data_IF_310315137189
#
_entry.id   IF_310315137189
#
_cell.length_a   1.000
_cell.length_b   1.000
_cell.length_c   1.000
_cell.angle_alpha   90.00
_cell.angle_beta   90.00
_cell.angle_gamma   90.00
#
_symmetry.space_group_name_H-M   'P 1'
#
loop_
_entity.id
_entity.type
_entity.pdbx_description
1 polymer ?
#
# COMPACT_ATOMS: atom_id res chain seq x y z
N UNK A 1 31.89 19.95 -6.06
CA UNK A 1 31.83 21.40 -6.64
C UNK A 1 31.88 21.01 -8.22
N UNK A 2 32.84 19.97 -8.61
CA UNK A 2 32.66 19.97 -10.20
C UNK A 2 31.39 19.18 -10.91
N UNK A 3 30.85 18.09 -10.42
CA UNK A 3 29.80 17.38 -10.57
C UNK A 3 28.48 18.43 -10.68
N UNK A 4 28.34 19.57 -9.83
CA UNK A 4 27.44 20.22 -9.75
C UNK A 4 27.03 21.33 -11.09
N UNK A 5 28.34 22.08 -11.45
CA UNK A 5 28.56 22.79 -12.45
C UNK A 5 27.82 21.88 -14.15
N UNK A 6 28.53 20.78 -13.90
CA UNK A 6 27.66 20.25 -14.79
C UNK A 6 26.55 19.46 -15.45
N UNK A 7 25.90 19.51 -13.88
CA UNK A 7 24.49 18.95 -13.75
C UNK A 7 23.56 20.14 -14.56
N UNK A 8 24.14 21.48 -13.69
CA UNK A 8 23.79 23.01 -14.10
C UNK A 8 23.75 23.25 -15.15
N UNK A 9 24.50 23.47 -16.06
CA UNK A 9 24.60 23.48 -17.31
C UNK A 9 23.54 22.31 -18.24
N UNK A 10 23.71 21.05 -17.81
CA UNK A 10 22.77 20.16 -18.55
C UNK A 10 21.51 20.55 -18.17
N UNK A 11 21.17 21.29 -17.08
CA UNK A 11 19.20 21.32 -16.56
C UNK A 11 19.14 22.37 -17.78
N UNK A 12 20.02 23.41 -17.56
CA UNK A 12 19.84 25.10 -18.17
C UNK A 12 19.58 24.91 -19.84
N UNK A 13 20.21 23.71 -20.53
CA UNK A 13 20.14 23.52 -21.74
C UNK A 13 18.80 22.63 -22.11
N UNK A 14 18.38 21.99 -21.35
CA UNK A 14 17.11 21.08 -21.60
C UNK A 14 15.76 22.02 -20.69
N UNK A 15 16.05 22.43 -20.11
CA UNK A 15 14.97 23.85 -20.03
C UNK A 15 14.80 24.54 -21.04
N UNK A 16 15.64 25.81 -21.76
CA UNK A 16 15.83 25.82 -22.94
C UNK A 16 15.71 25.43 -24.16
N UNK A 17 15.72 24.27 -24.52
CA UNK A 17 15.09 23.23 -25.94
C UNK A 17 13.91 22.89 -25.43
N UNK A 18 13.21 22.86 -24.18
CA UNK A 18 11.67 22.81 -24.05
C UNK A 18 10.57 24.11 -24.34
N UNK A 19 11.51 25.27 -24.15
CA UNK A 19 10.86 26.71 -24.57
C UNK A 19 10.84 26.56 -25.27
N UNK A 20 11.88 26.61 -26.32
CA UNK A 20 12.13 26.50 -27.83
C UNK A 20 11.13 25.65 -28.65
N UNK A 21 10.76 24.32 -28.33
CA UNK A 21 10.37 23.59 -28.77
C UNK A 21 8.61 23.99 -27.87
N UNK A 22 7.89 24.58 -27.03
CA UNK A 22 6.69 25.37 -26.84
C UNK A 22 6.62 25.79 -27.45
N UNK A 23 7.29 27.10 -27.37
CA UNK A 23 7.30 28.67 -28.57
C UNK A 23 6.89 28.29 -30.04
N UNK A 24 7.19 27.09 -30.31
CA UNK A 24 7.33 26.92 -31.99
C UNK A 24 6.10 26.13 -32.28
N UNK A 25 5.12 25.64 -31.31
CA UNK A 25 3.77 25.46 -31.57
C UNK A 25 2.75 25.96 -31.73
N UNK A 26 3.14 27.16 -30.73
CA UNK A 26 2.25 28.19 -30.39
C UNK A 26 2.10 29.28 -31.34
N UNK A 27 2.78 29.34 -32.06
CA UNK A 27 3.13 30.84 -33.39
C UNK A 27 2.85 29.90 -34.74
N UNK A 28 1.92 29.30 -34.92
CA UNK A 28 1.43 29.06 -36.25
C UNK A 28 0.54 29.83 -36.32
N UNK A 29 0.61 30.63 -37.88
CA UNK A 29 0.06 31.43 -38.91
C UNK A 29 0.46 32.99 -38.56
N UNK A 30 0.88 33.59 -40.16
CA UNK A 30 0.81 34.76 -40.55
C UNK A 30 0.90 36.09 -40.16
N UNK A 31 1.05 36.81 -40.73
CA UNK A 31 1.16 38.47 -41.35
C UNK A 31 1.68 39.43 -40.13
N UNK A 32 2.65 39.96 -40.84
CA UNK A 32 2.86 41.12 -41.02
C UNK A 32 3.70 42.01 -39.71
N UNK A 33 4.74 41.79 -39.07
CA UNK A 33 5.34 41.85 -37.65
C UNK A 33 6.71 42.63 -37.45
N UNK A 34 7.43 42.95 -38.45
CA UNK A 34 8.67 43.14 -38.71
C UNK A 34 9.51 44.06 -37.30
N UNK A 35 9.04 45.07 -36.98
CA UNK A 35 9.28 46.47 -35.97
C UNK A 35 8.84 46.26 -34.84
N UNK A 36 7.32 45.62 -34.97
CA UNK A 36 6.81 45.18 -33.32
C UNK A 36 7.60 43.86 -32.71
N UNK A 37 8.14 42.74 -33.54
CA UNK A 37 8.53 41.56 -33.05
C UNK A 37 10.23 42.26 -32.43
N UNK A 38 10.69 43.23 -33.23
CA UNK A 38 12.31 43.06 -32.84
C UNK A 38 12.82 43.77 -31.74
N UNK A 39 11.50 44.87 -31.39
CA UNK A 39 11.63 45.13 -30.13
C UNK A 39 11.32 44.31 -28.73
N UNK A 40 10.30 43.26 -29.48
CA UNK A 40 9.34 42.26 -27.97
C UNK A 40 11.05 41.02 -27.91
N UNK A 41 11.30 40.87 -29.05
CA UNK A 41 12.69 40.24 -28.77
C UNK A 41 13.87 40.52 -28.32
N UNK A 42 13.97 41.32 -28.10
CA UNK A 42 14.99 42.17 -27.23
C UNK A 42 14.76 42.56 -26.11
N UNK A 43 13.67 42.98 -25.14
CA UNK A 43 12.77 42.99 -24.32
C UNK A 43 13.28 41.48 -23.66
N UNK A 44 12.66 40.08 -24.65
CA UNK A 44 12.48 39.08 -24.09
C UNK A 44 13.73 38.56 -23.72
N UNK A 45 15.04 38.77 -24.70
CA UNK A 45 16.50 38.78 -24.57
C UNK A 45 17.21 38.92 -23.32
N UNK A 46 16.61 40.31 -23.16
CA UNK A 46 17.06 41.15 -21.81
C UNK A 46 16.50 40.45 -20.55
N UNK A 47 15.04 39.87 -20.80
CA UNK A 47 14.67 39.74 -19.29
C UNK A 47 15.11 37.99 -19.32
N UNK A 48 15.23 37.11 -20.07
CA UNK A 48 15.94 35.85 -19.37
C UNK A 48 17.54 36.08 -19.17
N UNK A 49 18.00 37.14 -19.80
CA UNK A 49 19.36 37.24 -18.67
C UNK A 49 19.91 37.78 -17.53
N UNK A 50 18.51 38.12 -16.77
CA UNK A 50 18.61 39.23 -15.76
C UNK A 50 17.74 37.80 -14.97
N UNK A 51 16.96 37.17 -15.19
CA UNK A 51 16.73 35.87 -14.62
C UNK A 51 17.63 35.15 -14.70
N UNK A 52 18.26 34.53 -15.64
CA UNK A 52 19.95 33.35 -15.58
C UNK A 52 20.90 33.85 -14.21
N UNK A 53 21.03 35.63 -13.99
CA UNK A 53 22.10 36.18 -13.30
C UNK A 53 21.41 36.15 -11.63
N UNK A 54 20.32 36.30 -11.75
CA UNK A 54 19.72 36.11 -10.48
C UNK A 54 19.86 34.91 -9.81
N UNK A 55 19.18 33.90 -10.81
CA UNK A 55 18.93 32.23 -10.15
C UNK A 55 20.44 32.03 -9.82
N UNK A 56 21.74 31.99 -10.49
CA UNK A 56 22.84 31.95 -9.82
C UNK A 56 23.62 32.25 -9.26
N UNK A 57 23.43 33.53 -8.47
CA UNK A 57 23.57 34.30 -7.02
C UNK A 57 22.76 33.31 -5.76
N UNK A 58 21.37 33.46 -6.19
CA UNK A 58 20.59 32.82 -4.73
C UNK A 58 21.39 31.68 -4.57
N UNK A 59 21.59 30.28 -5.40
CA UNK A 59 22.04 28.96 -5.26
C UNK A 59 23.68 29.24 -4.42
N UNK A 60 24.15 30.02 -4.67
CA UNK A 60 25.33 30.39 -3.96
C UNK A 60 25.47 30.98 -2.42
N UNK A 61 24.29 31.11 -2.19
CA UNK A 61 23.66 31.78 -0.83
C UNK A 61 23.15 30.71 0.39
N UNK A 62 22.71 30.05 -0.36
CA UNK A 62 22.41 28.53 0.55
C UNK A 62 23.04 27.76 1.31
N UNK A 63 22.97 27.74 2.64
CA UNK A 63 24.24 26.62 2.85
C UNK A 63 23.72 25.36 3.66
N UNK A 64 22.65 24.63 3.21
CA UNK A 64 22.48 23.37 3.85
C UNK A 64 21.74 22.71 2.47
N UNK A 65 22.63 21.42 2.29
CA UNK A 65 21.92 20.63 0.71
C UNK A 65 20.39 20.68 0.66
N UNK A 66 19.59 20.29 1.46
CA UNK A 66 17.88 19.72 1.75
C UNK A 66 17.52 21.35 1.43
N UNK A 67 17.73 22.38 2.14
CA UNK A 67 17.41 23.98 2.31
C UNK A 67 17.54 24.16 0.49
N UNK A 68 19.07 23.90 -0.31
CA UNK A 68 19.29 23.98 -1.34
C UNK A 68 18.47 23.64 -2.42
N UNK A 69 18.18 22.19 -2.43
CA UNK A 69 17.13 21.60 -2.98
C UNK A 69 15.63 22.28 -2.98
N UNK A 70 15.23 22.09 -2.18
CA UNK A 70 13.85 22.92 -1.95
C UNK A 70 13.82 24.11 -2.46
N UNK A 71 14.87 25.35 -2.48
CA UNK A 71 15.13 26.34 -2.74
C UNK A 71 15.02 26.69 -4.16
N UNK A 72 16.44 25.73 -4.94
CA UNK A 72 16.42 25.72 -6.27
C UNK A 72 15.23 25.01 -7.03
N UNK A 73 14.23 24.15 -6.86
CA UNK A 73 12.83 23.92 -7.15
C UNK A 73 12.06 25.08 -7.03
N UNK A 74 11.66 25.94 -5.89
CA UNK A 74 10.99 27.39 -5.74
C UNK A 74 11.73 28.10 -6.46
N UNK A 75 12.55 28.18 -6.88
CA UNK A 75 13.33 29.35 -7.63
C UNK A 75 13.07 29.15 -9.06
N UNK A 76 13.14 27.61 -9.62
CA UNK A 76 12.62 27.18 -10.81
C UNK A 76 11.62 27.55 -10.79
N UNK A 77 10.10 27.49 -10.51
CA UNK A 77 8.97 27.96 -10.52
C UNK A 77 8.72 29.43 -10.35
N UNK A 78 9.31 30.19 -9.26
CA UNK A 78 9.33 31.55 -9.53
C UNK A 78 9.61 32.31 -10.42
N UNK A 79 10.73 31.64 -11.22
CA UNK A 79 11.49 31.93 -12.81
C UNK A 79 10.83 32.14 -14.02
N UNK A 80 9.35 31.20 -13.67
CA UNK A 80 8.18 30.75 -14.83
C UNK A 80 7.49 31.77 -14.53
N UNK A 81 6.77 32.10 -12.85
CA UNK A 81 6.01 33.20 -12.93
C UNK A 81 6.64 34.35 -13.41
N UNK A 82 7.84 34.71 -13.03
CA UNK A 82 8.49 36.38 -13.07
C UNK A 82 8.08 36.14 -14.54
N UNK A 83 8.44 35.11 -15.45
CA UNK A 83 8.91 35.52 -17.36
C UNK A 83 7.25 35.71 -17.76
N UNK A 84 6.63 34.61 -17.20
CA UNK A 84 5.07 35.02 -17.30
C UNK A 84 4.09 36.42 -16.72
N UNK A 85 4.68 37.03 -15.82
CA UNK A 85 4.53 38.29 -15.17
C UNK A 85 4.90 39.25 -16.21
N UNK A 86 6.17 39.26 -16.61
CA UNK A 86 7.20 40.16 -17.77
C UNK A 86 6.41 40.04 -18.88
N UNK A 87 6.12 38.78 -19.71
CA UNK A 87 5.36 38.90 -20.68
C UNK A 87 4.12 39.44 -20.78
N UNK A 88 3.47 39.32 -20.19
CA UNK A 88 2.38 39.50 -19.51
C UNK A 88 2.28 41.45 -19.49
N UNK A 89 2.93 41.87 -18.70
CA UNK A 89 3.39 43.47 -18.55
C UNK A 89 4.10 43.72 -20.00
N UNK A 90 4.52 43.54 -20.91
CA UNK A 90 5.02 43.98 -22.09
C UNK A 90 3.88 43.65 -23.31
N UNK A 91 2.69 42.56 -22.74
CA UNK A 91 1.58 42.53 -23.73
C UNK A 91 0.71 43.61 -23.33
N UNK A 92 0.63 43.92 -22.12
CA UNK A 92 -0.38 44.89 -21.90
C UNK A 92 0.08 46.90 -21.98
N UNK A 93 1.27 46.72 -22.61
CA UNK A 93 2.15 48.26 -22.44
C UNK A 93 2.59 48.20 -24.43
N UNK A 94 2.13 48.51 -25.31
CA UNK A 94 2.60 48.57 -26.39
C UNK A 94 2.12 50.30 -26.36
N UNK A 95 2.53 51.19 -25.93
CA UNK A 95 3.04 52.61 -25.94
C UNK A 95 4.27 53.24 -24.83
N UNK A 96 5.69 53.46 -25.40
CA UNK A 96 6.65 54.10 -24.75
C UNK A 96 6.52 53.47 -23.38
N UNK A 97 7.57 52.63 -23.01
CA UNK A 97 8.62 51.88 -22.35
C UNK A 97 9.76 51.89 -23.06
N UNK A 98 11.27 52.68 -22.62
CA UNK A 98 12.36 52.81 -22.49
C UNK A 98 13.41 50.89 -22.37
N UNK A 99 13.91 50.04 -22.57
CA UNK A 99 14.78 49.37 -22.37
C UNK A 99 15.04 49.14 -20.50
N UNK A 100 15.78 50.62 -20.26
CA UNK A 100 15.82 50.42 -18.78
C UNK A 100 14.47 50.02 -17.88
N UNK A 101 13.85 51.09 -18.59
CA UNK A 101 12.26 50.53 -17.30
C UNK A 101 11.61 49.42 -17.48
N UNK A 102 11.59 48.59 -18.41
CA UNK A 102 11.23 47.01 -18.43
C UNK A 102 12.16 46.55 -17.50
N UNK A 103 13.68 46.39 -17.77
CA UNK A 103 14.73 45.99 -17.15
C UNK A 103 14.22 46.26 -15.63
N UNK A 104 14.65 47.29 -15.30
CA UNK A 104 13.98 47.63 -13.73
C UNK A 104 12.55 47.25 -13.13
N UNK A 105 11.39 47.36 -13.85
CA UNK A 105 10.17 46.37 -13.66
C UNK A 105 10.16 44.78 -13.32
N UNK A 106 11.81 44.20 -14.65
CA UNK A 106 11.83 42.84 -14.63
C UNK A 106 12.69 42.68 -13.13
N UNK A 107 13.59 43.20 -13.33
CA UNK A 107 14.63 43.15 -11.82
C UNK A 107 13.30 43.51 -10.30
N UNK A 108 12.93 44.13 -10.29
CA UNK A 108 11.68 44.53 -8.90
C UNK A 108 10.83 43.23 -8.96
N UNK A 109 10.22 42.64 -10.19
CA UNK A 109 9.34 41.62 -10.04
C UNK A 109 10.37 40.35 -9.85
N UNK A 110 11.34 40.23 -10.55
CA UNK A 110 12.02 38.60 -9.93
C UNK A 110 12.58 38.49 -8.43
N UNK A 111 12.68 39.85 -8.05
CA UNK A 111 13.15 40.75 -6.05
C UNK A 111 11.94 39.51 -5.32
N UNK A 112 11.10 40.42 -5.86
CA UNK A 112 9.88 40.28 -4.78
C UNK A 112 9.51 38.77 -5.15
N UNK A 113 9.98 37.86 -6.18
CA UNK A 113 9.61 36.47 -6.49
C UNK A 113 10.22 35.64 -5.79
N UNK A 114 11.74 35.75 -5.49
CA UNK A 114 13.03 35.33 -5.00
C UNK A 114 12.42 35.51 -3.43
N UNK A 115 12.25 36.19 -2.84
CA UNK A 115 11.95 36.69 -1.61
C UNK A 115 10.42 35.92 -0.90
N UNK A 116 9.39 35.32 -2.08
CA UNK A 116 8.40 34.90 -2.07
C UNK A 116 8.81 33.01 -2.15
N UNK A 117 9.78 32.87 -3.12
CA UNK A 117 10.42 31.66 -2.80
C UNK A 117 10.56 31.19 -2.02
N UNK A 118 11.90 32.22 -1.02
CA UNK A 118 12.56 32.34 -0.10
C UNK A 118 11.68 32.01 1.13
N UNK A 119 10.76 32.38 1.01
CA UNK A 119 10.02 31.98 2.53
C UNK A 119 9.01 30.98 2.53
N UNK A 120 8.63 30.70 1.13
CA UNK A 120 8.13 28.97 0.95
C UNK A 120 8.91 28.22 1.20
N UNK A 121 10.10 28.33 0.85
CA UNK A 121 11.01 26.89 1.21
C UNK A 121 11.17 26.81 2.36
N UNK A 122 11.43 27.79 3.53
CA UNK A 122 11.78 27.52 4.60
C UNK A 122 10.69 27.83 5.67
N UNK A 123 9.41 28.07 4.83
CA UNK A 123 7.73 27.30 5.39
C UNK A 123 7.94 26.15 5.42
N UNK A 124 8.29 25.44 4.31
CA UNK A 124 8.40 23.99 4.12
C UNK A 124 9.59 23.10 5.19
N UNK A 125 10.81 23.98 4.89
CA UNK A 125 11.67 23.19 5.83
C UNK A 125 11.62 23.15 7.33
N UNK A 126 11.12 24.51 7.82
CA UNK A 126 10.97 24.11 9.23
C UNK A 126 9.45 24.04 9.53
N UNK A 127 9.67 23.29 10.66
CA UNK A 127 8.72 22.46 11.99
C UNK A 127 7.60 23.88 12.18
N UNK A 128 6.56 23.99 12.59
CA UNK A 128 5.61 24.68 13.19
C UNK A 128 5.66 25.65 14.31
N UNK A 129 6.13 24.49 15.24
CA UNK A 129 6.42 24.68 16.78
C UNK A 129 8.15 24.83 16.56
N UNK A 130 8.47 25.09 17.80
CA UNK A 130 10.29 25.46 18.00
C UNK A 130 10.78 23.88 18.07
N UNK A 131 12.33 23.73 18.04
CA UNK A 131 12.59 22.62 18.83
C UNK A 131 12.28 22.28 20.14
N UNK A 132 11.82 22.77 20.89
CA UNK A 132 11.20 22.44 22.30
C UNK A 132 10.43 21.97 22.28
N UNK A 133 9.05 22.46 21.02
CA UNK A 133 8.09 21.88 21.57
C UNK A 133 7.61 20.57 20.46
N UNK A 134 6.69 19.37 20.69
CA UNK A 134 6.07 18.47 19.53
C UNK A 134 5.05 19.19 18.60
N UNK A 135 5.03 19.27 17.18
CA UNK A 135 4.62 19.59 16.69
C UNK A 135 3.14 18.52 16.52
N UNK A 136 1.90 18.96 16.85
CA UNK A 136 0.62 17.93 17.41
C UNK A 136 0.23 18.07 16.24
N UNK A 137 -0.07 16.70 15.48
CA UNK A 137 -0.25 15.95 14.14
C UNK A 137 -1.90 14.89 14.78
N UNK A 138 -3.06 15.36 14.26
CA UNK A 138 -4.25 15.17 14.97
C UNK A 138 -4.31 14.17 13.40
N UNK A 139 -4.56 12.74 13.37
CA UNK A 139 -4.95 11.14 12.67
C UNK A 139 -6.55 10.82 12.47
N UNK A 140 -6.94 10.67 11.72
CA UNK A 140 -7.79 9.64 10.79
C UNK A 140 -7.27 8.61 10.09
N UNK A 141 -8.03 7.31 10.11
CA UNK A 141 -7.72 6.48 9.02
C UNK A 141 -9.06 5.97 8.49
N UNK A 142 -9.69 6.22 7.40
CA UNK A 142 -10.48 5.65 7.16
C UNK A 142 -10.35 4.08 6.23
N UNK A 143 -10.34 3.14 6.39
CA UNK A 143 -10.05 2.02 5.39
C UNK A 143 -11.57 2.29 4.86
N UNK A 144 -11.37 2.37 3.20
CA UNK A 144 -12.76 2.00 2.44
C UNK A 144 -12.93 0.59 1.80
N UNK A 145 -11.68 -0.15 1.09
CA UNK A 145 -12.05 -1.66 1.49
C UNK A 145 -10.63 -2.17 1.89
N UNK A 146 -10.95 -3.55 2.08
CA UNK A 146 -9.69 -4.81 1.72
C UNK A 146 -9.53 -5.60 0.58
N UNK A 147 -9.07 -5.20 -0.54
CA UNK A 147 -9.28 -5.57 -2.20
C UNK A 147 -9.05 -7.24 -1.81
N UNK A 148 -8.11 -7.78 -1.27
CA UNK A 148 -7.52 -8.91 -1.43
C UNK A 148 -6.58 -9.55 -0.22
N UNK A 149 -6.95 -10.45 0.62
CA UNK A 149 -5.90 -11.31 1.39
C UNK A 149 -5.37 -12.31 1.15
N UNK A 150 -3.63 -12.43 0.87
CA UNK A 150 -2.98 -13.53 0.27
C UNK A 150 -2.12 -14.21 1.47
N UNK A 151 -2.96 -15.44 2.18
CA UNK A 151 -2.09 -16.07 3.23
C UNK A 151 -0.44 -16.71 2.72
N UNK A 152 -0.49 -17.30 1.35
CA UNK A 152 0.66 -17.82 1.15
C UNK A 152 2.08 -16.53 0.67
N UNK A 153 1.74 -15.42 -0.22
CA UNK A 153 2.51 -14.29 -0.09
C UNK A 153 2.50 -13.42 1.27
N UNK A 154 1.62 -13.85 2.15
CA UNK A 154 1.93 -12.66 3.24
C UNK A 154 1.85 -11.34 3.29
N UNK A 155 0.73 -11.33 2.34
CA UNK A 155 -0.09 -10.06 2.13
C UNK A 155 -1.27 -9.67 2.22
N UNK A 156 -1.98 -8.65 2.02
CA UNK A 156 -3.12 -7.89 2.05
C UNK A 156 -2.95 -6.50 1.02
N UNK A 157 -3.99 -6.18 0.57
CA UNK A 157 -4.33 -5.25 -0.57
C UNK A 157 -5.36 -4.32 0.01
N UNK A 158 -4.83 -3.01 0.20
CA UNK A 158 -6.34 -2.15 1.17
C UNK A 158 -6.17 -0.56 0.87
N UNK A 159 -7.08 -0.35 0.55
CA UNK A 159 -7.55 0.98 0.06
C UNK A 159 -8.06 2.10 1.32
N UNK A 160 -7.17 3.07 1.08
CA UNK A 160 -7.21 3.47 2.83
C UNK A 160 -7.27 5.45 2.92
N UNK A 161 -8.21 5.70 3.43
CA UNK A 161 -7.94 7.42 2.93
C UNK A 161 -7.42 7.67 4.73
N UNK A 162 -6.95 8.59 4.43
CA UNK A 162 -5.90 9.27 5.68
C UNK A 162 -5.99 10.69 5.70
N UNK A 163 -6.65 11.40 6.91
CA UNK A 163 -6.27 12.54 6.75
C UNK A 163 -5.52 13.18 8.18
N UNK A 164 -4.79 14.02 7.84
CA UNK A 164 -3.96 14.57 8.95
C UNK A 164 -4.59 15.95 8.97
N UNK A 165 -4.36 16.62 10.13
CA UNK A 165 -4.41 18.03 10.56
C UNK A 165 -3.76 18.29 11.91
N UNK A 166 -2.98 19.82 11.32
CA UNK A 166 -1.85 19.94 12.48
C UNK A 166 -2.36 21.86 12.62
N UNK A 167 -1.46 22.45 13.72
CA UNK A 167 -1.51 23.94 13.64
C UNK A 167 -0.55 24.05 12.83
N UNK A 168 -0.67 25.55 12.13
CA UNK A 168 0.77 26.44 11.53
C UNK A 168 -0.19 27.65 11.74
N UNK A 169 1.03 28.21 12.89
CA UNK A 169 0.50 30.02 13.03
C UNK A 169 0.64 31.09 12.17
N UNK A 170 2.25 30.10 11.06
CA UNK A 170 2.64 30.97 10.18
C UNK A 170 1.44 31.05 9.22
N UNK A 171 0.54 30.43 8.46
CA UNK A 171 -0.02 30.06 7.51
C UNK A 171 -2.03 30.63 7.84
N UNK A 172 -1.34 31.36 9.13
CA UNK A 172 -3.03 32.16 9.85
C UNK A 172 -3.24 33.12 8.19
N UNK A 173 -4.58 33.75 8.00
CA UNK A 173 -4.75 34.26 7.05
C UNK A 173 -6.21 34.99 7.52
N UNK A 174 -6.37 36.28 7.11
CA UNK A 174 -8.02 36.84 7.00
C UNK A 174 -9.07 35.91 5.94
N UNK A 175 -10.20 35.47 5.84
CA UNK A 175 -10.52 34.76 4.45
C UNK A 175 -10.67 34.17 4.96
N UNK A 176 -11.42 32.96 3.91
CA UNK A 176 -12.36 31.41 3.90
C UNK A 176 -10.82 30.37 3.75
N UNK A 177 -11.39 29.01 3.65
CA UNK A 177 -10.45 28.33 3.54
C UNK A 177 -9.83 28.58 2.43
N UNK A 178 -8.03 28.18 2.21
CA UNK A 178 -7.54 28.66 1.48
C UNK A 178 -6.67 26.91 0.93
N UNK A 179 -6.39 26.90 -0.56
CA UNK A 179 -5.62 25.43 -1.15
C UNK A 179 -4.11 25.89 -1.80
N UNK A 180 -3.87 25.21 -1.09
CA UNK A 180 -1.89 25.15 -0.93
C UNK A 180 -1.17 23.97 -1.45
N UNK A 181 -0.13 23.99 -2.47
CA UNK A 181 0.57 22.66 -2.94
C UNK A 181 1.36 22.33 -1.16
N UNK A 182 1.03 20.87 -1.47
CA UNK A 182 1.74 20.29 -0.05
C UNK A 182 3.02 20.74 -0.32
N UNK A 183 4.25 20.86 -1.26
CA UNK A 183 5.35 21.56 -1.46
C UNK A 183 6.00 22.75 -0.92
N UNK A 184 4.86 23.33 -0.30
CA UNK A 184 5.15 24.85 -0.10
C UNK A 184 4.60 24.87 1.67
N UNK A 185 4.16 23.97 2.20
CA UNK A 185 3.80 23.83 3.32
C UNK A 185 4.79 22.84 4.19
N UNK A 186 5.17 23.06 5.55
CA UNK A 186 5.89 21.82 6.36
C UNK A 186 4.22 20.96 6.80
N UNK A 187 4.81 19.50 6.00
CA UNK A 187 3.83 18.51 6.69
C UNK A 187 4.92 17.34 7.21
N UNK A 188 3.99 16.33 8.21
CA UNK A 188 4.67 15.13 8.37
C UNK A 188 5.21 14.01 8.10
N UNK A 189 5.45 14.35 6.80
CA UNK A 189 5.74 13.14 5.65
C UNK A 189 5.46 11.62 5.61
N UNK A 190 3.80 11.00 6.13
CA UNK A 190 4.00 10.17 6.70
C UNK A 190 3.91 9.13 5.13
N UNK A 191 4.58 7.95 5.71
CA UNK A 191 4.75 7.08 5.10
C UNK A 191 4.28 5.76 5.96
N UNK A 192 4.05 4.46 4.64
CA UNK A 192 3.39 3.29 5.44
C UNK A 192 4.80 2.60 5.50
N UNK A 193 5.09 1.62 6.54
CA UNK A 193 6.26 0.77 6.40
C UNK A 193 6.47 0.27 6.23
N UNK A 194 5.32 -1.12 6.37
CA UNK A 194 4.67 -1.99 5.80
C UNK A 194 4.10 -2.78 4.40
N UNK A 195 4.55 -1.21 3.29
CA UNK A 195 4.28 -1.56 2.10
C UNK A 195 5.05 -2.84 1.71
N UNK A 196 4.29 -3.65 0.84
CA UNK A 196 5.20 -4.74 0.32
C UNK A 196 4.87 -4.34 -1.43
N UNK A 197 4.91 -3.19 -1.86
CA UNK A 197 5.27 -2.74 -3.10
C UNK A 197 4.90 -1.28 -2.93
N UNK A 198 4.57 -0.85 -4.70
CA UNK A 198 3.90 0.59 -4.64
C UNK A 198 3.15 0.69 -4.69
N UNK A 199 2.43 1.88 -3.59
CA UNK A 199 1.95 2.10 -2.71
C UNK A 199 1.04 3.92 -3.68
N UNK A 200 -0.05 3.41 -4.53
CA UNK A 200 -1.19 4.33 -5.21
C UNK A 200 -1.10 5.47 -4.18
N UNK A 201 -0.95 6.97 -4.80
CA UNK A 201 -1.35 7.97 -4.05
C UNK A 201 -2.27 8.21 -4.82
N UNK A 202 -3.68 8.76 -4.50
CA UNK A 202 -5.33 9.20 -5.82
C UNK A 202 -5.61 10.42 -5.85
N UNK A 203 -5.39 10.75 -4.52
CA UNK A 203 -6.04 12.69 -4.35
C UNK A 203 -4.63 13.35 -4.52
N UNK A 204 -4.96 14.79 -4.86
CA UNK A 204 -4.07 15.63 -5.33
C UNK A 204 -3.26 16.55 -4.04
N UNK A 205 -1.40 16.35 -4.07
CA UNK A 205 -0.83 16.67 -3.33
C UNK A 205 -1.22 18.17 -2.58
N UNK A 206 -2.16 18.53 -2.46
CA UNK A 206 -2.57 20.16 -1.63
C UNK A 206 -3.22 19.54 -0.30
N UNK A 207 -2.76 21.13 0.66
CA UNK A 207 -4.00 21.11 1.92
C UNK A 207 -4.85 22.28 1.44
N UNK A 208 -5.56 21.53 2.83
CA UNK A 208 -6.57 23.51 3.16
C UNK A 208 -6.36 23.59 4.37
N UNK A 209 -6.10 24.98 4.00
CA UNK A 209 -5.93 25.55 5.41
C UNK A 209 -6.92 26.76 5.46
N UNK A 210 -7.29 26.43 7.18
CA UNK A 210 -8.31 27.73 7.24
C UNK A 210 -8.11 28.78 8.07
N UNK A 211 -8.56 29.73 8.24
CA UNK A 211 -8.20 31.30 8.64
C UNK A 211 -7.52 31.31 9.92
N UNK A 212 -7.47 30.02 11.03
CA UNK A 212 -6.89 29.93 12.01
C UNK A 212 -5.82 29.89 11.66
N UNK A 213 -5.42 29.06 10.54
CA UNK A 213 -4.12 28.72 10.23
C UNK A 213 -3.83 27.29 10.89
N UNK A 214 -5.09 25.97 10.61
CA UNK A 214 -5.47 24.73 10.67
C UNK A 214 -4.83 24.50 9.41
N UNK A 215 -4.45 23.23 9.50
CA UNK A 215 -3.64 22.90 8.21
C UNK A 215 -4.96 21.18 7.99
N UNK A 216 -5.22 21.27 6.87
CA UNK A 216 -5.95 19.60 6.67
C UNK A 216 -5.42 18.69 5.56
N UNK A 217 -4.55 18.03 5.76
CA UNK A 217 -4.12 17.10 4.32
C UNK A 217 -5.00 15.43 4.05
N UNK A 218 -5.47 15.54 3.17
CA UNK A 218 -6.33 14.03 2.53
C UNK A 218 -5.65 13.67 2.02
N UNK A 219 -5.29 12.14 2.16
CA UNK A 219 -4.11 11.27 0.81
C UNK A 219 -5.61 10.31 0.62
N UNK A 220 -5.67 9.28 -0.31
CA UNK A 220 -6.04 7.76 -0.35
C UNK A 220 -4.72 7.30 -0.47
N UNK A 221 -4.42 6.37 -0.33
CA UNK A 221 -3.56 5.21 -0.04
C UNK A 221 -3.93 3.45 -0.66
N UNK A 222 -3.62 3.69 -1.95
CA UNK A 222 -4.16 2.00 -2.28
C UNK A 222 -2.84 1.44 -3.00
N UNK A 223 -2.73 0.17 -2.24
CA UNK A 223 -1.60 -1.07 -2.58
C UNK A 223 -1.69 -2.18 -1.69
N UNK A 224 -0.54 -2.71 -1.87
CA UNK A 224 0.05 -4.27 -1.05
C UNK A 224 0.96 -3.66 0.04
N UNK A 225 0.59 -4.52 0.96
CA UNK A 225 0.87 -4.51 2.61
C UNK A 225 1.35 -6.33 3.01
N UNK A 226 2.52 -5.80 3.54
CA UNK A 226 2.98 -7.25 4.37
C UNK A 226 2.45 -6.98 5.61
N UNK A 227 1.89 -8.56 5.42
CA UNK A 227 1.72 -9.16 7.06
C UNK A 227 2.12 -10.99 6.80
N UNK A 228 2.64 -10.95 8.12
CA UNK A 228 3.21 -12.00 9.26
C UNK A 228 1.97 -12.77 9.12
N UNK A 229 1.34 -13.94 8.39
CA UNK A 229 0.26 -14.62 8.72
C UNK A 229 0.56 -16.20 9.24
N UNK A 230 0.06 -16.77 10.12
CA UNK A 230 0.76 -17.89 10.51
C UNK A 230 -0.31 -18.65 10.51
N UNK A 231 -1.02 -19.41 9.38
CA UNK A 231 -2.23 -20.02 8.82
C UNK A 231 -1.78 -21.91 9.46
N UNK A 232 -1.23 -21.92 10.18
CA UNK A 232 -1.12 -23.79 11.21
C UNK A 232 -2.48 -23.70 11.56
N UNK A 233 -3.42 -23.39 11.64
CA UNK A 233 -4.94 -23.33 12.05
C UNK A 233 -5.77 -23.34 10.98
N UNK A 234 -5.32 -23.01 9.71
CA UNK A 234 -6.07 -22.85 8.67
C UNK A 234 -7.07 -24.39 8.39
N UNK A 235 -8.61 -24.05 7.81
CA UNK A 235 -8.94 -22.94 7.71
C UNK A 235 -9.75 -22.32 8.67
N UNK A 236 -9.43 -22.65 10.19
CA UNK A 236 -10.30 -22.03 11.11
C UNK A 236 -9.20 -21.11 12.02
N UNK A 237 -9.03 -20.03 10.68
CA UNK A 237 -8.02 -19.29 11.42
C UNK A 237 -8.53 -17.66 11.45
N UNK A 238 -7.91 -17.14 12.08
CA UNK A 238 -8.11 -15.79 12.29
C UNK A 238 -6.89 -15.06 12.61
N UNK A 239 -6.63 -13.77 12.00
CA UNK A 239 -5.45 -12.86 12.39
C UNK A 239 -5.46 -11.18 12.72
N UNK A 240 -5.08 -10.78 13.11
CA UNK A 240 -4.78 -9.41 13.23
C UNK A 240 -3.99 -8.87 12.16
N UNK A 241 -4.15 -7.59 11.22
CA UNK A 241 -3.74 -7.16 10.29
C UNK A 241 -3.75 -5.23 10.36
N UNK A 242 -2.36 -5.35 10.19
CA UNK A 242 -1.91 -3.73 10.76
C UNK A 242 -1.19 -2.80 9.25
N UNK A 243 -1.65 -1.69 9.23
CA UNK A 243 -1.13 -0.64 8.47
C UNK A 243 -0.77 0.67 9.25
N UNK A 244 0.93 0.31 9.26
CA UNK A 244 1.49 1.01 10.25
C UNK A 244 1.93 2.28 9.07
N UNK A 245 1.66 3.35 9.75
CA UNK A 245 2.21 4.78 9.28
C UNK A 245 3.08 5.48 10.39
N UNK A 246 4.13 5.93 9.67
CA UNK A 246 5.15 6.45 10.01
C UNK A 246 5.63 8.23 9.89
N UNK A 247 5.87 9.19 10.42
CA UNK A 247 6.95 10.44 9.75
C UNK A 247 8.36 9.69 9.99
N UNK A 248 9.17 9.69 8.79
CA UNK A 248 10.44 9.40 8.54
C UNK A 248 11.25 10.34 9.30
N UNK A 249 12.19 10.84 10.10
CA UNK A 249 13.49 11.55 10.64
C UNK A 249 12.55 12.19 11.67
N UNK A 250 11.01 12.49 12.15
CA UNK A 250 10.85 12.54 13.39
C UNK A 250 10.88 12.08 14.51
N UNK A 251 11.32 11.98 15.56
CA UNK A 251 11.17 11.19 16.66
C UNK A 251 9.60 11.58 17.26
N UNK A 252 9.20 10.95 18.45
CA UNK A 252 8.07 11.35 19.08
C UNK A 252 7.71 12.55 19.81
N UNK A 253 9.48 12.98 20.52
CA UNK A 253 9.39 14.55 20.98
C UNK A 253 9.24 16.02 19.77
N UNK A 254 9.54 15.55 18.84
CA UNK A 254 9.50 16.48 17.88
C UNK A 254 8.07 16.60 16.90
N UNK A 255 7.47 15.06 16.60
CA UNK A 255 5.94 14.83 16.28
C UNK A 255 4.87 14.31 16.94
N UNK A 256 3.94 14.88 17.51
CA UNK A 256 3.17 14.11 18.55
C UNK A 256 1.99 13.84 17.86
N UNK A 257 1.35 12.43 17.52
CA UNK A 257 0.38 11.81 17.19
C UNK A 257 -0.54 12.15 17.83
N UNK A 258 -1.88 12.50 17.61
CA UNK A 258 -3.11 12.28 18.37
C UNK A 258 -4.46 12.10 17.55
N UNK A 259 -5.23 10.69 17.79
CA UNK A 259 -6.36 10.36 17.50
C UNK A 259 -7.79 11.67 17.16
N UNK A 260 -7.80 11.41 15.60
CA UNK A 260 -8.83 12.61 15.38
C UNK A 260 -10.43 12.13 15.57
N UNK A 261 -11.32 12.82 16.09
CA UNK A 261 -12.95 12.39 15.77
C UNK A 261 -13.23 12.10 14.39
N UNK A 262 -14.08 10.95 13.78
CA UNK A 262 -14.53 11.01 12.52
C UNK A 262 -15.03 12.73 12.72
N UNK A 263 -15.90 12.97 10.91
CA UNK A 263 -16.41 14.17 10.36
C UNK A 263 -17.92 13.98 11.56
N UNK A 264 -18.71 12.69 10.51
CA UNK A 264 -19.85 12.35 11.38
C UNK A 264 -20.33 11.68 12.50
N UNK A 265 -19.48 11.26 13.08
CA UNK A 265 -19.78 10.53 14.68
C UNK A 265 -18.50 10.88 15.78
N UNK A 266 -18.41 11.66 16.51
CA UNK A 266 -17.37 11.99 17.18
C UNK A 266 -16.79 11.15 18.14
N UNK A 267 -18.58 9.81 18.45
CA UNK A 267 -17.49 8.85 19.08
C UNK A 267 -16.52 7.98 18.50
N UNK A 268 -16.18 7.80 17.22
CA UNK A 268 -15.47 7.32 16.87
C UNK A 268 -14.40 8.60 16.66
N UNK A 269 -13.17 7.36 17.16
CA UNK A 269 -11.66 8.30 17.32
C UNK A 269 -10.80 7.19 16.65
N UNK A 270 -9.60 8.19 15.96
CA UNK A 270 -8.30 7.57 15.73
C UNK A 270 -8.84 7.11 13.82
N UNK A 271 -9.76 6.04 13.56
CA UNK A 271 -9.96 5.81 12.32
C UNK A 271 -11.41 4.87 12.19
N UNK A 272 -11.70 4.30 10.93
CA UNK A 272 -13.17 4.02 10.78
C UNK A 272 -12.73 2.92 9.55
N UNK A 273 -13.86 1.76 9.48
CA UNK A 273 -13.83 0.88 8.51
C UNK A 273 -15.54 0.93 7.52
N UNK A 274 -15.28 0.75 6.54
CA UNK A 274 -16.50 0.56 5.47
C UNK A 274 -17.16 -0.59 6.43
N UNK A 275 -18.62 -0.51 6.31
CA UNK A 275 -19.34 -1.42 6.66
C UNK A 275 -19.38 -2.90 6.30
N UNK A 276 -19.36 -2.67 4.33
CA UNK A 276 -19.12 -3.84 3.92
C UNK A 276 -18.12 -3.73 2.96
N UNK A 277 -17.35 -4.85 3.14
CA UNK A 277 -15.63 -4.77 2.37
C UNK A 277 -16.11 -5.72 1.29
N UNK A 278 -15.37 -5.64 0.36
CA UNK A 278 -15.58 -6.61 -0.89
C UNK A 278 -14.33 -7.65 -0.42
N UNK A 279 -14.75 -8.26 0.55
CA UNK A 279 -13.40 -9.41 1.37
C UNK A 279 -14.25 -10.96 0.84
N UNK A 280 -14.15 -12.03 -0.11
CA UNK A 280 -15.11 -12.93 0.04
C UNK A 280 -14.68 -13.83 1.14
N UNK A 281 -13.62 -13.77 1.85
CA UNK A 281 -12.79 -15.17 2.53
C UNK A 281 -12.99 -14.88 3.69
N UNK A 282 -13.21 -13.48 4.08
CA UNK A 282 -12.97 -12.98 5.30
C UNK A 282 -14.56 -12.00 5.93
N UNK A 283 -14.34 -12.14 7.08
CA UNK A 283 -15.08 -11.09 7.90
C UNK A 283 -14.54 -10.56 8.75
N UNK A 284 -14.18 -9.28 8.61
CA UNK A 284 -13.75 -8.17 9.69
C UNK A 284 -14.58 -8.50 10.89
N UNK A 285 -13.98 -8.30 12.06
CA UNK A 285 -14.75 -8.59 13.45
C UNK A 285 -14.68 -7.11 14.54
N UNK A 286 -13.16 -7.30 13.94
CA UNK A 286 -12.78 -5.92 15.33
C UNK A 286 -11.95 -4.94 14.52
N UNK A 287 -11.87 -3.73 14.69
CA UNK A 287 -10.51 -2.67 14.54
C UNK A 287 -10.65 -1.73 15.61
N UNK A 288 -9.36 -1.04 15.51
CA UNK A 288 -8.76 0.12 16.11
C UNK A 288 -7.87 0.86 15.49
N UNK A 289 -7.58 1.95 15.53
CA UNK A 289 -6.45 3.24 15.43
C UNK A 289 -5.83 4.06 16.95
N UNK A 290 -4.57 3.65 17.22
CA UNK A 290 -4.17 4.21 17.88
C UNK A 290 -2.40 4.98 17.61
N UNK A 291 -1.67 5.57 18.46
CA UNK A 291 -0.36 6.32 18.36
C UNK A 291 0.37 4.76 19.13
N UNK A 292 1.25 4.58 17.93
CA UNK A 292 2.11 3.39 18.37
C UNK A 292 3.49 3.68 17.35
N UNK A 293 3.94 4.27 18.35
CA UNK A 293 5.98 4.66 17.76
C UNK A 293 6.52 3.12 17.02
N UNK A 294 7.22 3.65 15.83
CA UNK A 294 7.78 2.53 15.05
C UNK A 294 8.96 2.05 15.33
N UNK A 295 9.08 1.28 15.68
CA UNK A 295 11.17 1.21 16.41
C UNK A 295 11.80 -0.21 15.31
N UNK A 296 12.64 0.55 14.39
CA UNK A 296 12.94 0.02 13.28
C UNK A 296 14.62 -0.67 14.25
N UNK A 297 15.03 -0.34 15.08
CA UNK A 297 15.80 -0.63 16.12
C UNK A 297 15.54 -0.57 17.61
N UNK A 298 16.24 -0.95 18.60
CA UNK A 298 16.02 -0.83 20.40
C UNK A 298 16.20 0.55 20.55
N UNK A 299 17.22 1.64 19.80
CA UNK A 299 17.06 2.54 20.22
C UNK A 299 16.57 3.88 19.42
N UNK A 300 16.11 3.43 18.58
CA UNK A 300 15.36 4.46 17.43
C UNK A 300 14.56 4.31 17.26
N UNK A 301 13.38 5.54 17.74
CA UNK A 301 11.95 5.78 17.88
C UNK A 301 11.27 6.71 17.09
N UNK A 302 10.46 5.92 15.69
CA UNK A 302 10.04 7.26 15.00
C UNK A 302 8.41 7.62 15.19
N UNK A 303 7.94 9.03 15.42
CA UNK A 303 6.70 9.04 15.34
C UNK A 303 5.73 8.58 14.39
N UNK A 304 4.68 7.58 14.67
CA UNK A 304 3.92 7.05 14.10
C UNK A 304 2.22 6.50 14.70
N UNK A 305 1.63 6.09 13.90
CA UNK A 305 0.19 5.62 14.44
C UNK A 305 0.32 4.22 13.14
N UNK A 306 -0.91 3.31 13.90
CA UNK A 306 -1.01 1.89 13.12
C UNK A 306 -2.68 1.99 13.58
N UNK A 307 -3.56 1.72 12.45
CA UNK A 307 -4.36 1.09 11.88
C UNK A 307 -4.62 -0.47 12.04
N UNK A 308 -5.12 -1.28 13.53
CA UNK A 308 -5.47 -2.76 13.39
C UNK A 308 -6.77 -2.93 12.99
N UNK A 309 -6.85 -4.12 12.53
CA UNK A 309 -7.93 -4.60 12.31
C UNK A 309 -8.22 -6.18 12.44
N UNK A 310 -8.91 -7.15 13.32
CA UNK A 310 -9.02 -8.72 13.06
C UNK A 310 -9.82 -9.15 12.44
N UNK A 311 -9.57 -9.78 11.69
CA UNK A 311 -10.23 -10.67 10.34
C UNK A 311 -10.38 -11.92 10.54
N UNK A 312 -11.51 -12.81 10.46
CA UNK A 312 -11.43 -14.62 10.53
C UNK A 312 -11.75 -14.71 9.55
N UNK A 313 -11.45 -16.33 8.81
CA UNK A 313 -11.83 -16.79 7.80
C UNK A 313 -13.43 -17.15 8.01
N UNK A 314 -14.26 -17.28 6.62
CA UNK A 314 -15.02 -18.08 6.19
C UNK A 314 -14.74 -19.41 5.57
N UNK A 315 -15.04 -20.31 6.65
CA UNK A 315 -14.84 -21.72 6.77
C UNK A 315 -15.64 -22.57 6.04
N UNK A 316 -17.11 -21.80 6.29
CA UNK A 316 -18.33 -22.78 5.25
C UNK A 316 -17.36 -23.35 4.23
N UNK A 317 -16.85 -22.91 3.37
CA UNK A 317 -16.59 -23.00 1.87
C UNK A 317 -15.60 -24.18 1.85
N UNK A 318 -14.46 -24.66 2.39
CA UNK A 318 -14.08 -25.30 3.09
C UNK A 318 -14.27 -26.46 3.70
N UNK A 319 -15.66 -26.63 5.02
CA UNK A 319 -15.93 -27.59 5.23
C UNK A 319 -16.86 -28.43 3.74
N UNK A 320 -17.39 -27.61 3.23
CA UNK A 320 -18.49 -28.20 2.06
C UNK A 320 -17.80 -29.00 0.75
N UNK A 321 -16.44 -28.00 0.44
CA UNK A 321 -15.94 -28.49 -0.63
C UNK A 321 -14.34 -29.34 -0.48
N UNK A 322 -13.69 -29.15 0.46
CA UNK A 322 -12.75 -29.63 1.09
C UNK A 322 -12.92 -31.32 1.79
N UNK A 323 -13.60 -30.37 3.02
CA UNK A 323 -13.71 -31.82 3.95
C UNK A 323 -15.04 -32.63 3.65
N UNK A 324 -16.06 -31.90 3.54
CA UNK A 324 -17.30 -33.42 3.03
C UNK A 324 -17.08 -34.43 2.25
N UNK A 325 -16.32 -33.77 0.73
CA UNK A 325 -16.03 -34.84 -0.19
C UNK A 325 -14.47 -35.82 -0.07
N UNK A 326 -13.59 -35.13 1.18
CA UNK A 326 -12.95 -35.66 1.42
C UNK A 326 -13.37 -37.36 1.98
N UNK A 327 -14.40 -36.74 3.20
CA UNK A 327 -14.76 -37.70 3.91
C UNK A 327 -15.48 -39.12 3.40
N UNK A 328 -16.46 -38.39 2.15
CA UNK A 328 -17.39 -39.25 0.98
C UNK A 328 -16.08 -40.51 0.60
N UNK A 329 -14.98 -39.76 0.12
CA UNK A 329 -14.03 -40.95 -0.47
C UNK A 329 -13.34 -41.93 0.53
N UNK A 330 -13.28 -41.36 1.63
CA UNK A 330 -12.47 -42.27 2.58
C UNK A 330 -13.88 -43.14 2.79
N UNK A 331 -15.07 -42.78 3.22
CA UNK A 331 -16.33 -43.94 3.07
C UNK A 331 -16.05 -44.92 2.20
N UNK A 332 -16.07 -44.41 0.73
CA UNK A 332 -16.04 -45.25 -0.25
C UNK A 332 -15.21 -46.57 -0.33
N UNK A 333 -13.49 -46.15 0.47
CA UNK A 333 -12.81 -47.09 0.40
C UNK A 333 -13.00 -48.14 0.99
N UNK A 334 -13.79 -47.87 2.53
CA UNK A 334 -13.95 -48.85 3.31
C UNK A 334 -15.46 -50.05 2.91
N UNK A 335 -16.24 -49.30 1.77
CA UNK A 335 -16.84 -49.99 0.99
C UNK A 335 -15.93 -51.28 0.40
N UNK A 336 -15.04 -51.50 0.45
CA UNK A 336 -14.43 -52.02 -0.30
C UNK A 336 -14.51 -53.89 1.14
N UNK A 337 -14.02 -53.63 1.90
CA UNK A 337 -14.13 -54.25 3.36
C UNK A 337 -15.43 -55.34 3.37
N UNK A 338 -16.27 -54.54 2.55
CA UNK A 338 -17.70 -55.33 2.88
C UNK A 338 -18.21 -56.16 1.78
N UNK A 339 -17.09 -56.31 0.81
CA UNK A 339 -17.23 -56.85 -0.07
C UNK A 339 -16.35 -58.88 0.17
N UNK A 340 -17.18 -59.59 -0.42
CA UNK A 340 -16.50 -61.07 0.00
C UNK A 340 -15.08 -61.17 -0.42
N UNK A 341 -14.33 -61.54 0.29
CA UNK A 341 -12.31 -61.67 -0.36
C UNK A 341 -12.74 -62.80 -0.85
N UNK A 342 -13.68 -63.73 -1.13
CA UNK A 342 -13.92 -64.40 -2.64
C UNK A 342 -13.37 -64.07 -4.12
N UNK A 343 -14.70 -62.59 -3.60
CA UNK A 343 -14.49 -61.60 -5.13
C UNK A 343 -13.80 -60.68 -5.17
N UNK A 344 -12.52 -61.30 -5.20
CA UNK A 344 -10.85 -60.50 -5.40
C UNK A 344 -10.82 -59.30 -6.29
N UNK A 345 -11.58 -59.72 -7.72
CA UNK A 345 -11.74 -58.65 -8.70
C UNK A 345 -12.47 -57.67 -8.39
N UNK A 346 -13.29 -57.20 -7.78
CA UNK A 346 -14.44 -56.53 -7.19
C UNK A 346 -13.64 -55.60 -6.18
N UNK A 347 -13.43 -56.24 -5.16
CA UNK A 347 -12.42 -55.93 -3.85
C UNK A 347 -11.37 -54.71 -4.23
N UNK A 348 -10.62 -55.63 -4.96
CA UNK A 348 -9.41 -55.28 -5.41
C UNK A 348 -9.68 -53.59 -6.30
N UNK A 349 -10.93 -53.56 -7.55
CA UNK A 349 -11.46 -53.04 -8.45
C UNK A 349 -12.05 -51.54 -7.54
N UNK A 350 -12.82 -51.87 -6.86
CA UNK A 350 -13.40 -50.56 -5.55
C UNK A 350 -12.30 -50.08 -4.69
N UNK A 351 -11.15 -51.07 -4.21
CA UNK A 351 -10.12 -50.00 -3.26
C UNK A 351 -8.93 -49.45 -4.52
N UNK A 352 -8.69 -49.44 -5.61
CA UNK A 352 -8.32 -49.28 -6.61
C UNK A 352 -8.39 -48.05 -7.04
N UNK A 353 -10.27 -48.16 -7.52
CA UNK A 353 -11.08 -46.81 -7.80
C UNK A 353 -11.03 -45.71 -7.02
N UNK A 354 -11.09 -46.12 -5.65
CA UNK A 354 -10.83 -45.06 -3.99
C UNK A 354 -9.52 -44.73 -4.05
N UNK A 355 -8.58 -45.38 -4.71
CA UNK A 355 -7.37 -44.37 -4.42
C UNK A 355 -7.17 -43.43 -5.32
N UNK A 356 -7.24 -44.19 -6.69
CA UNK A 356 -7.50 -43.26 -8.32
C UNK A 356 -7.76 -41.35 -7.67
N UNK A 357 -9.17 -41.88 -7.39
CA UNK A 357 -10.16 -40.73 -6.88
C UNK A 357 -9.50 -39.84 -6.00
N UNK A 358 -8.96 -40.10 -4.64
CA UNK A 358 -8.51 -39.60 -3.79
C UNK A 358 -6.76 -38.91 -4.23
N UNK A 359 -6.18 -39.56 -4.99
CA UNK A 359 -5.01 -38.95 -5.61
C UNK A 359 -5.43 -38.09 -6.59
N UNK A 360 -6.74 -38.14 -7.46
CA UNK A 360 -7.16 -37.34 -8.40
C UNK A 360 -7.57 -36.21 -7.51
N UNK A 361 -8.33 -36.71 -6.32
CA UNK A 361 -8.78 -35.02 -5.74
C UNK A 361 -7.99 -34.51 -4.90
N UNK A 362 -7.18 -35.03 -4.39
CA UNK A 362 -5.67 -34.33 -4.00
C UNK A 362 -4.94 -33.56 -5.13
N UNK A 363 -4.82 -33.47 -6.11
CA UNK A 363 -3.97 -32.75 -7.07
C UNK A 363 -4.60 -31.74 -7.54
N UNK A 364 -6.61 -32.25 -7.63
CA UNK A 364 -7.55 -31.04 -8.03
C UNK A 364 -7.12 -29.66 -6.13
N UNK A 365 -7.05 -30.04 -4.98
CA UNK A 365 -6.78 -29.29 -3.83
C UNK A 365 -5.48 -28.62 -3.91
N UNK A 366 -4.79 -29.10 -4.41
CA UNK A 366 -2.79 -28.41 -4.31
C UNK A 366 -3.29 -26.93 -5.15
N UNK A 367 -4.75 -26.70 -6.08
CA UNK A 367 -4.86 -25.30 -6.48
C UNK A 367 -5.82 -24.49 -5.56
N UNK A 368 -6.23 -24.91 -4.57
CA UNK A 368 -7.48 -24.17 -3.18
C UNK A 368 -6.60 -23.66 -2.30
N UNK A 369 -5.48 -24.63 -1.87
CA UNK A 369 -4.45 -24.63 -0.04
C UNK A 369 -3.55 -23.96 -0.78
N UNK A 370 -3.60 -22.93 0.48
CA UNK A 370 -1.42 -22.09 -0.31
C UNK A 370 -0.85 -23.02 0.69
N UNK A 371 0.09 -22.89 -0.63
CA UNK A 371 1.22 -23.39 -0.28
C UNK A 371 2.06 -23.42 0.71
N UNK A 372 2.57 -23.35 1.69
CA UNK A 372 3.24 -23.09 3.35
C UNK A 372 4.05 -24.45 3.43
N UNK A 373 5.49 -23.93 3.80
CA UNK A 373 6.58 -24.14 4.43
C UNK A 373 6.34 -25.62 5.27
N UNK A 374 5.21 -25.35 6.30
CA UNK A 374 4.83 -25.55 7.53
C UNK A 374 3.09 -26.57 7.21
N UNK A 375 2.86 -27.54 7.66
CA UNK A 375 1.52 -28.33 7.76
C UNK A 375 0.33 -27.69 8.11
N UNK A 376 -0.52 -26.96 7.92
CA UNK A 376 -1.82 -27.06 8.56
C UNK A 376 -2.93 -28.07 9.12
N UNK A 377 -3.56 -27.76 10.07
CA UNK A 377 -4.74 -28.76 9.99
C UNK A 377 -5.29 -29.42 9.08
N UNK A 378 -5.77 -28.70 8.15
CA UNK A 378 -6.35 -29.28 6.74
C UNK A 378 -5.37 -30.22 6.26
N UNK A 379 -4.19 -29.98 6.46
CA UNK A 379 -3.30 -30.91 5.33
C UNK A 379 -3.02 -32.27 6.88
N UNK A 380 -2.78 -32.14 8.31
CA UNK A 380 -2.87 -33.28 8.96
C UNK A 380 -4.02 -34.22 8.70
N UNK A 381 -5.02 -33.52 8.23
CA UNK A 381 -6.47 -34.34 8.05
C UNK A 381 -6.60 -35.15 6.75
N UNK A 382 -5.97 -34.13 5.63
CA UNK A 382 -5.97 -34.16 3.91
C UNK A 382 -4.93 -35.82 4.31
N UNK A 383 -3.55 -35.65 5.09
CA UNK A 383 -2.34 -36.50 5.11
C UNK A 383 -3.03 -37.67 5.62
N UNK A 384 -3.67 -37.92 6.61
CA UNK A 384 -4.08 -38.67 7.24
C UNK A 384 -5.24 -39.78 6.93
N UNK A 385 -6.29 -39.16 6.66
CA UNK A 385 -6.97 -39.54 5.43
C UNK A 385 -6.67 -40.57 4.40
N UNK A 386 -5.66 -40.14 3.68
CA UNK A 386 -4.55 -40.63 2.55
C UNK A 386 -3.80 -41.29 3.03
N UNK A 387 -3.51 -41.99 4.16
CA UNK A 387 -2.93 -42.82 4.93
C UNK A 387 -3.72 -43.85 5.11
N UNK A 388 -4.87 -43.76 5.81
CA UNK A 388 -5.93 -44.43 6.12
C UNK A 388 -6.59 -45.24 4.94
N UNK A 389 -6.40 -44.56 3.71
CA UNK A 389 -7.01 -45.11 2.08
C UNK A 389 -6.28 -45.93 1.63
N UNK A 390 -5.22 -45.83 1.88
CA UNK A 390 -3.45 -46.78 1.55
C UNK A 390 -3.51 -47.86 2.45
N UNK A 391 -3.86 -47.86 3.54
CA UNK A 391 -3.96 -48.79 4.49
C UNK A 391 -5.19 -49.88 4.37
N UNK A 392 -6.37 -49.53 3.56
CA UNK A 392 -7.51 -50.31 3.34
C UNK A 392 -7.29 -50.82 1.84
N UNK A 393 -6.31 -50.28 1.25
CA UNK A 393 -6.02 -51.12 -0.34
C UNK A 393 -4.68 -52.24 0.50
N UNK A 394 -4.23 -51.30 1.05
CA UNK A 394 -2.97 -53.10 1.78
C UNK A 394 -4.09 -54.02 2.22
N UNK A 395 -5.18 -53.75 3.01
CA UNK A 395 -5.79 -54.83 3.86
C UNK A 395 -6.40 -55.69 2.39
N UNK A 396 -6.88 -55.13 2.00
CA UNK A 396 -7.77 -55.18 0.50
C UNK A 396 -6.56 -56.65 -0.42
N UNK A 397 -5.13 -56.28 -0.44
CA UNK A 397 -3.94 -56.85 -0.71
C UNK A 397 -4.41 -58.37 0.04
N UNK A 398 -4.24 -57.97 1.02
CA UNK A 398 -3.68 -59.39 2.17
C UNK A 398 -4.53 -59.86 2.31
N UNK A 399 -6.46 -59.49 2.55
CA UNK A 399 -7.39 -60.35 2.90
C UNK A 399 -7.86 -60.79 0.97
N UNK A 400 -7.05 -60.47 0.15
CA UNK A 400 -7.32 -61.63 -1.00
C UNK A 400 -6.42 -62.31 -1.28
N UNK A 401 -4.73 -62.13 -0.61
CA UNK A 401 -4.31 -63.14 -1.09
C UNK A 401 -4.20 -64.34 0.01
N UNK A 402 -4.59 -63.89 1.30
CA UNK A 402 -5.58 -65.14 2.16
C UNK A 402 -6.60 -66.01 1.37
N UNK A 403 -7.63 -65.20 0.77
CA UNK A 403 -8.58 -66.02 0.14
C UNK A 403 -7.75 -66.94 -0.85
N UNK A 404 -6.62 -66.48 -1.31
CA UNK A 404 -6.32 -67.15 -2.72
C UNK A 404 -5.11 -68.47 -1.97
N UNK A 405 -4.71 -68.27 -0.56
CA UNK A 405 -4.12 -69.22 -0.27
C UNK A 405 -5.56 -70.27 0.85
N UNK A 406 -6.56 -70.15 0.50
CA UNK A 406 -7.72 -70.83 0.99
C UNK A 406 -7.59 -70.67 2.22
N UNK A 407 -7.47 -69.88 3.03
CA UNK A 407 -7.75 -68.71 4.46
C UNK A 407 -9.23 -68.04 4.45
N UNK A 408 -10.22 -68.00 3.45
CA UNK A 408 -11.03 -67.59 3.70
C UNK A 408 -11.52 -67.07 4.73
N UNK A 409 -11.69 -68.28 5.71
CA UNK A 409 -12.55 -67.60 7.38
C UNK A 409 -10.94 -66.66 7.91
N UNK A 410 -10.00 -66.51 7.70
CA UNK A 410 -9.11 -65.66 8.60
C UNK A 410 -8.96 -64.37 7.97
N UNK A 411 -9.28 -64.15 6.41
CA UNK A 411 -10.00 -62.95 5.74
C UNK A 411 -10.75 -62.46 5.85
N UNK A 412 -11.93 -63.29 6.59
CA UNK A 412 -13.01 -62.66 6.78
C UNK A 412 -12.94 -62.00 8.26
N UNK A 413 -12.36 -62.66 8.59
CA UNK A 413 -12.04 -62.46 10.48
C UNK A 413 -11.15 -60.60 10.18
N UNK A 414 -9.89 -60.98 9.12
CA UNK A 414 -9.33 -59.47 9.32
C UNK A 414 -10.82 -58.51 8.89
N UNK A 415 -11.33 -58.47 8.17
CA UNK A 415 -12.36 -57.73 7.33
C UNK A 415 -13.35 -57.35 8.24
N UNK A 416 -13.97 -58.04 9.36
CA UNK A 416 -14.82 -57.77 10.42
C UNK A 416 -13.95 -56.81 11.59
N UNK A 417 -13.01 -56.87 12.11
CA UNK A 417 -12.19 -55.88 12.64
C UNK A 417 -11.95 -54.53 11.92
N UNK A 418 -11.02 -54.59 10.80
CA UNK A 418 -11.34 -53.59 10.21
C UNK A 418 -12.64 -52.65 10.00
N UNK A 419 -13.83 -53.74 9.71
CA UNK A 419 -15.04 -52.61 9.47
C UNK A 419 -15.03 -51.76 10.85
N UNK A 420 -14.72 -52.09 12.06
CA UNK A 420 -14.72 -50.94 13.23
C UNK A 420 -13.36 -50.21 13.55
N UNK A 421 -11.80 -50.93 12.97
CA UNK A 421 -11.07 -50.25 13.08
C UNK A 421 -10.58 -48.82 12.55
N UNK A 422 -11.23 -49.00 11.00
CA UNK A 422 -11.00 -48.12 10.39
C UNK A 422 -11.87 -46.76 10.27
N UNK A 423 -13.39 -46.69 10.63
CA UNK A 423 -14.13 -45.54 10.92
C UNK A 423 -13.14 -45.21 12.64
N UNK A 424 -13.39 -45.88 13.23
CA UNK A 424 -12.90 -45.23 14.22
C UNK A 424 -11.69 -44.36 14.50
N UNK A 425 -10.59 -45.31 13.83
CA UNK A 425 -9.44 -44.83 13.56
C UNK A 425 -9.90 -43.14 12.51
N UNK A 426 -10.26 -42.98 12.07
CA UNK A 426 -10.92 -41.94 10.92
C UNK A 426 -11.58 -41.09 12.17
N UNK A 427 -12.36 -41.19 12.79
CA UNK A 427 -12.99 -40.39 13.57
C UNK A 427 -12.54 -39.33 14.20
N UNK A 428 -11.28 -40.76 15.79
CA UNK A 428 -10.28 -39.75 16.14
C UNK A 428 -9.61 -39.01 15.52
N UNK A 429 -8.83 -39.42 14.50
CA UNK A 429 -7.67 -38.55 13.40
C UNK A 429 -8.32 -37.06 13.21
N UNK A 430 -9.66 -37.08 12.64
CA UNK A 430 -10.62 -36.52 11.93
C UNK A 430 -10.65 -34.77 13.12
N UNK A 431 -10.95 -35.34 13.99
CA UNK A 431 -11.37 -35.08 15.56
C UNK A 431 -9.92 -34.22 16.13
N UNK A 432 -8.91 -35.13 16.36
CA UNK A 432 -7.66 -34.60 16.39
C UNK A 432 -7.01 -33.06 15.74
N UNK A 433 -6.83 -33.36 14.07
CA UNK A 433 -6.50 -32.76 13.34
C UNK A 433 -7.43 -31.19 13.00
N UNK A 434 -8.42 -31.43 12.88
CA UNK A 434 -9.33 -29.88 12.83
C UNK A 434 -9.57 -29.38 14.02
N UNK A 435 -9.45 -29.90 15.12
CA UNK A 435 -10.05 -29.58 16.48
C UNK A 435 -9.43 -29.04 17.39
N UNK A 436 -8.26 -29.92 17.89
CA UNK A 436 -7.14 -29.90 18.43
C UNK A 436 -5.82 -29.31 18.02
#
# INVERSE_FOLDING_TARGET
MGDIRANINKMVVVAISMMCCFAYAAFGANGDKDSVNADKTDIEKAAKKVVEKAVKKTVEKVSEEAVEKAAEKAMEKATEEAVEAVEKAAEKVAEKVTEEAVEKAAEKAVEKAEEKAAQKAELRAKRPEGWWEPTNVNFFVFVIDIDKIDGAAQSFTANVFVRLNWKDKRLAHAGGVKTIPLTEVWNPDVLIVNRGGITQKSLPEVVKVSADGTVTYIQRYTGPLSQPLKLSKFPFDQHDFTIQFVSPGATPQEVQFAPAPAIRDPKIIGGAMYHELSLPDWKVTEYTAEVRPYKPTEDIEVAGFVFEFTAKRYTVYYVWQVIVPLILIVMMSWGSLYIDPSNAGAQIGVATSSMLTLIAYRFMLGNLIPRLPYMTRLDYFTLGSTFLVFLTLAEVIVTTNLALREKVKIAIEVDHWCRFAFPTVFILWSVWSLFL
#
